data_IF_013986987475
#
_entry.id   IF_013986987475
#
_cell.length_a   1.000
_cell.length_b   1.000
_cell.length_c   1.000
_cell.angle_alpha   90.00
_cell.angle_beta   90.00
_cell.angle_gamma   90.00
#
_symmetry.space_group_name_H-M   'P 1'
#
loop_
_entity.id
_entity.type
_entity.pdbx_description
1 polymer ?
#
# COMPACT_ATOMS: atom_id res chain seq x y z
N UNK A 1 -16.66 -60.52 -4.09
CA UNK A 1 -18.01 -60.34 -3.59
C UNK A 1 -18.23 -59.25 -3.31
N UNK A 2 -19.01 -58.83 -3.81
CA UNK A 2 -19.99 -57.51 -3.18
C UNK A 2 -19.10 -56.23 -2.95
N UNK A 3 -19.26 -55.32 -3.66
CA UNK A 3 -19.62 -53.30 -3.00
C UNK A 3 -20.89 -53.36 -2.14
N UNK A 4 -20.41 -52.38 -1.42
CA UNK A 4 -21.04 -51.13 -0.82
C UNK A 4 -20.86 -50.51 0.61
N UNK A 5 -21.18 -49.55 1.30
CA UNK A 5 -21.34 -48.40 0.74
C UNK A 5 -21.36 -47.17 1.72
N UNK A 6 -21.57 -45.96 1.90
CA UNK A 6 -21.40 -45.05 2.73
C UNK A 6 -23.27 -44.85 3.63
N UNK A 7 -23.20 -44.72 5.22
CA UNK A 7 -24.41 -44.70 5.46
C UNK A 7 -24.86 -43.41 6.36
N UNK A 8 -25.21 -42.27 5.43
CA UNK A 8 -26.05 -41.24 6.00
C UNK A 8 -27.10 -41.59 6.03
N UNK A 9 -28.03 -40.89 7.33
CA UNK A 9 -29.04 -41.29 8.11
C UNK A 9 -29.69 -40.16 7.59
N UNK A 10 -31.01 -39.99 7.49
CA UNK A 10 -32.25 -39.30 7.48
C UNK A 10 -32.47 -37.99 7.40
N UNK A 11 -32.74 -37.62 6.16
CA UNK A 11 -33.92 -36.86 5.86
C UNK A 11 -35.08 -36.48 6.66
N UNK A 12 -36.18 -35.10 6.88
CA UNK A 12 -37.23 -35.23 7.18
C UNK A 12 -38.14 -34.35 5.79
N UNK A 13 -38.89 -35.06 5.33
CA UNK A 13 -39.85 -34.34 4.50
C UNK A 13 -41.15 -33.62 5.11
N UNK A 14 -42.12 -32.91 5.01
CA UNK A 14 -42.48 -32.41 3.57
C UNK A 14 -43.41 -31.28 3.80
N UNK A 15 -43.51 -30.92 2.40
CA UNK A 15 -44.61 -29.91 2.20
C UNK A 15 -44.49 -28.68 1.09
N UNK A 16 -45.01 -28.92 -0.01
CA UNK A 16 -45.18 -27.97 -1.00
C UNK A 16 -46.98 -27.47 -0.91
N UNK A 17 -47.10 -26.05 -1.59
CA UNK A 17 -47.90 -25.51 -2.19
C UNK A 17 -47.12 -24.24 -3.02
N UNK A 18 -47.96 -24.16 -4.24
CA UNK A 18 -47.65 -23.22 -4.96
C UNK A 18 -48.65 -22.13 -4.76
N UNK A 19 -48.88 -21.20 -5.64
CA UNK A 19 -48.65 -20.45 -6.77
C UNK A 19 -49.23 -18.70 -6.57
N UNK A 20 -49.09 -17.99 -7.93
CA UNK A 20 -48.29 -16.67 -7.73
C UNK A 20 -49.24 -15.15 -7.70
N UNK A 21 -49.38 -14.05 -7.22
CA UNK A 21 -50.18 -12.71 -7.68
C UNK A 21 -49.03 -11.58 -8.20
N UNK A 22 -49.48 -11.04 -9.17
CA UNK A 22 -48.64 -10.22 -10.17
C UNK A 22 -49.31 -8.78 -9.82
N UNK A 23 -48.67 -7.98 -9.33
CA UNK A 23 -49.70 -6.49 -9.79
C UNK A 23 -49.43 -4.86 -8.64
N UNK A 24 -48.91 -4.06 -8.96
CA UNK A 24 -49.09 -2.77 -8.59
C UNK A 24 -48.52 -2.08 -8.48
N UNK A 25 -47.86 -0.78 -9.25
CA UNK A 25 -47.49 0.58 -8.68
C UNK A 25 -48.43 1.07 -8.32
N UNK A 26 -48.56 1.81 -6.81
CA UNK A 26 -49.14 2.95 -6.63
C UNK A 26 -48.30 4.54 -6.43
N UNK A 27 -47.87 5.28 -7.44
CA UNK A 27 -47.65 6.46 -6.90
C UNK A 27 -48.58 7.20 -6.15
N UNK A 28 -47.90 7.78 -5.25
CA UNK A 28 -48.35 8.76 -4.50
C UNK A 28 -47.73 10.58 -4.73
N UNK A 29 -48.63 10.96 -6.04
CA UNK A 29 -48.76 11.87 -6.06
C UNK A 29 -49.79 12.73 -5.01
N UNK A 30 -49.27 13.97 -4.27
CA UNK A 30 -49.91 15.18 -3.25
C UNK A 30 -49.20 16.01 -2.27
N UNK A 31 -48.92 16.98 -2.24
CA UNK A 31 -48.66 18.06 -2.99
C UNK A 31 -47.41 19.02 -2.79
N UNK A 32 -47.07 19.74 -3.69
CA UNK A 32 -45.91 21.35 -3.56
C UNK A 32 -46.82 22.32 -3.35
N UNK A 33 -46.77 22.99 -1.77
CA UNK A 33 -47.14 23.80 -1.31
C UNK A 33 -46.15 25.04 -1.82
N UNK A 34 -46.38 26.38 -2.46
CA UNK A 34 -45.66 27.19 -2.33
C UNK A 34 -44.90 28.24 -0.88
N UNK A 35 -43.81 27.55 -0.34
CA UNK A 35 -43.54 28.43 0.68
C UNK A 35 -42.52 29.63 0.65
N UNK A 36 -42.96 30.77 0.44
CA UNK A 36 -42.03 32.02 -0.62
C UNK A 36 -41.47 32.32 0.01
N UNK A 37 -40.51 32.64 -0.52
CA UNK A 37 -39.60 33.95 -0.67
C UNK A 37 -38.75 34.53 0.26
N UNK A 38 -37.35 34.04 0.37
CA UNK A 38 -35.82 35.00 0.71
C UNK A 38 -35.60 36.04 1.83
N UNK A 39 -35.08 35.48 2.66
CA UNK A 39 -34.45 36.93 3.28
C UNK A 39 -33.81 36.21 4.90
N UNK A 40 -32.50 35.66 4.69
CA UNK A 40 -31.73 35.93 5.46
C UNK A 40 -30.20 35.55 5.02
N UNK A 41 -29.90 36.63 5.48
CA UNK A 41 -28.03 36.63 4.96
C UNK A 41 -27.08 36.17 5.47
N UNK A 42 -26.06 35.87 4.61
CA UNK A 42 -24.71 35.16 5.43
C UNK A 42 -25.15 33.59 6.06
N UNK A 43 -25.60 32.56 5.56
CA UNK A 43 -24.88 31.40 5.08
C UNK A 43 -23.34 31.08 5.57
N UNK A 44 -22.52 31.82 6.37
CA UNK A 44 -21.25 31.31 6.78
C UNK A 44 -21.24 29.96 6.79
N UNK A 45 -20.39 29.30 5.16
CA UNK A 45 -20.64 27.93 4.85
C UNK A 45 -19.70 28.04 6.29
N UNK A 46 -19.82 27.08 7.34
CA UNK A 46 -18.81 26.21 8.16
C UNK A 46 -17.95 25.46 7.61
N UNK A 47 -16.57 25.64 7.86
CA UNK A 47 -15.12 24.36 6.73
C UNK A 47 -16.00 23.21 6.88
N UNK A 48 -16.36 22.84 5.88
CA UNK A 48 -16.58 21.28 5.88
C UNK A 48 -15.70 20.49 6.42
N UNK A 49 -15.86 19.64 7.46
CA UNK A 49 -14.74 19.05 8.17
C UNK A 49 -13.90 18.38 7.55
N UNK A 50 -12.44 18.34 7.21
CA UNK A 50 -11.66 17.63 5.71
C UNK A 50 -11.86 15.97 6.19
N UNK A 51 -12.20 14.84 5.55
CA UNK A 51 -12.33 13.56 5.74
C UNK A 51 -11.54 12.93 6.40
N UNK A 52 -11.05 12.64 7.73
CA UNK A 52 -9.86 12.01 7.94
C UNK A 52 -9.99 10.54 8.05
N UNK A 53 -8.78 9.72 6.91
CA UNK A 53 -8.93 8.74 6.79
C UNK A 53 -8.11 7.84 8.16
N UNK A 54 -9.14 6.32 8.16
CA UNK A 54 -8.58 6.09 9.35
C UNK A 54 -6.53 5.42 9.79
N UNK A 55 -6.17 4.97 10.45
CA UNK A 55 -4.92 4.78 10.50
C UNK A 55 -4.55 3.37 9.75
N UNK A 56 -3.95 3.19 8.91
CA UNK A 56 -3.22 2.31 8.00
C UNK A 56 -3.92 2.18 6.48
N UNK A 57 -5.10 3.33 6.61
CA UNK A 57 -5.99 3.26 5.07
C UNK A 57 -4.91 4.02 3.70
N UNK A 58 -4.09 5.10 4.42
CA UNK A 58 -3.40 5.83 3.53
C UNK A 58 -1.92 4.90 3.22
N UNK A 59 -1.55 4.36 4.03
CA UNK A 59 -0.41 3.49 3.68
C UNK A 59 -0.85 2.17 2.96
N UNK A 60 -1.73 1.48 3.14
CA UNK A 60 -2.20 0.78 2.36
C UNK A 60 -2.66 0.96 0.64
N UNK A 61 -2.64 2.20 0.84
CA UNK A 61 -2.72 2.52 -0.63
C UNK A 61 -1.27 2.85 -0.98
N UNK A 62 -0.88 3.74 -0.43
CA UNK A 62 0.71 3.76 -0.79
C UNK A 62 1.04 2.30 -1.15
N UNK A 63 1.12 1.22 -0.83
CA UNK A 63 2.11 0.10 -0.70
C UNK A 63 1.73 -0.31 -2.53
N UNK A 64 0.18 -0.71 -2.36
CA UNK A 64 -0.64 -0.89 -3.45
C UNK A 64 0.05 -0.11 -4.66
N UNK A 65 0.58 1.22 -4.30
CA UNK A 65 0.82 1.87 -5.80
C UNK A 65 2.18 1.60 -5.91
N UNK A 66 3.18 1.87 -4.95
CA UNK A 66 4.45 1.74 -5.30
C UNK A 66 5.12 0.67 -5.65
N UNK A 67 4.26 -1.09 -5.06
CA UNK A 67 3.88 -1.99 -5.87
C UNK A 67 3.53 -2.58 -7.15
N UNK A 68 2.83 -1.22 -7.71
CA UNK A 68 2.23 -1.77 -9.05
C UNK A 68 3.51 -0.65 -9.92
N UNK A 69 3.95 0.39 -9.42
CA UNK A 69 5.10 1.35 -10.19
C UNK A 69 6.29 0.52 -10.76
N UNK A 70 7.23 1.62 -11.38
CA UNK A 70 8.66 1.34 -11.08
C UNK A 70 9.40 2.67 -11.49
N UNK A 71 8.72 3.60 -10.60
CA UNK A 71 9.49 4.97 -10.36
C UNK A 71 10.58 4.89 -9.95
N UNK A 72 11.82 5.49 -10.17
CA UNK A 72 12.60 6.03 -8.80
C UNK A 72 11.82 6.60 -8.19
N UNK A 73 12.17 6.65 -6.57
CA UNK A 73 11.50 7.20 -5.34
C UNK A 73 12.56 8.20 -4.42
N UNK A 74 13.62 7.74 -5.00
CA UNK A 74 14.45 9.31 -4.74
C UNK A 74 14.73 10.24 -5.52
N UNK A 75 14.78 11.35 -5.13
CA UNK A 75 15.12 12.63 -5.34
C UNK A 75 16.71 12.49 -6.05
N UNK A 76 16.52 13.15 -7.95
CA UNK A 76 18.09 12.47 -8.62
C UNK A 76 18.81 13.35 -8.27
N UNK A 77 18.66 15.02 -7.74
CA UNK A 77 19.75 15.74 -7.39
C UNK A 77 20.56 15.36 -6.21
N UNK A 78 19.69 15.20 -4.90
CA UNK A 78 20.31 14.97 -4.02
C UNK A 78 21.11 13.69 -3.64
N UNK A 79 20.77 12.62 -4.28
CA UNK A 79 21.46 11.27 -4.65
C UNK A 79 22.73 11.83 -5.60
N UNK A 80 22.74 12.56 -6.44
CA UNK A 80 23.89 12.25 -7.34
C UNK A 80 24.78 13.41 -6.70
N UNK A 81 24.60 14.41 -5.73
CA UNK A 81 25.70 14.95 -4.59
C UNK A 81 26.28 13.99 -4.01
N UNK A 82 25.70 13.36 -3.00
CA UNK A 82 25.46 12.07 -2.06
C UNK A 82 27.03 11.27 -3.36
N UNK A 83 26.12 10.75 -4.51
CA UNK A 83 27.54 9.95 -4.82
C UNK A 83 28.76 10.85 -5.13
N UNK A 84 28.67 11.76 -5.90
CA UNK A 84 30.16 12.66 -5.61
C UNK A 84 30.70 12.71 -4.30
N UNK A 85 30.18 13.38 -3.17
CA UNK A 85 30.56 13.42 -1.84
C UNK A 85 31.47 11.50 -1.70
N UNK A 86 30.47 11.14 -1.87
CA UNK A 86 31.36 9.53 -1.24
C UNK A 86 32.50 9.25 -2.47
N UNK A 87 32.43 9.23 -4.01
CA UNK A 87 33.44 9.07 -4.29
C UNK A 87 34.42 9.94 -3.98
N UNK A 88 34.48 11.78 -3.69
CA UNK A 88 35.80 11.91 -3.10
C UNK A 88 36.48 11.13 -2.38
N UNK A 89 35.72 10.52 -1.10
CA UNK A 89 36.17 9.92 0.65
C UNK A 89 36.81 8.91 -0.39
N UNK A 90 36.28 8.10 -1.37
CA UNK A 90 36.94 6.22 -1.64
C UNK A 90 37.94 6.74 -2.76
N UNK A 91 37.82 7.70 -3.74
CA UNK A 91 38.27 7.85 -5.01
C UNK A 91 40.51 7.80 -4.17
N UNK A 92 41.95 7.18 -4.63
CA UNK A 92 42.68 7.47 -4.53
C UNK A 92 43.52 9.03 -4.32
N UNK A 93 44.57 9.13 -4.04
CA UNK A 93 44.95 10.22 -3.68
C UNK A 93 45.36 10.79 -5.27
N UNK A 94 44.96 11.73 -5.47
CA UNK A 94 45.28 12.42 -7.25
C UNK A 94 44.14 12.11 -8.16
N UNK A 95 43.05 10.73 -7.61
CA UNK A 95 42.15 10.72 -9.10
C UNK A 95 41.25 11.72 -8.73
N UNK A 96 41.08 12.27 -9.99
CA UNK A 96 40.15 14.10 -9.97
C UNK A 96 38.90 13.18 -10.69
N UNK A 97 38.00 12.19 -9.76
CA UNK A 97 36.99 11.37 -10.31
C UNK A 97 35.46 12.66 -10.52
N UNK A 98 35.60 13.91 -11.14
CA UNK A 98 34.69 14.92 -11.34
C UNK A 98 34.08 14.59 -12.42
N UNK A 99 33.75 14.15 -13.22
CA UNK A 99 32.82 13.86 -14.37
C UNK A 99 32.10 12.34 -14.06
N UNK A 100 30.61 12.77 -14.19
CA UNK A 100 30.14 11.53 -14.36
C UNK A 100 28.82 11.66 -15.20
N UNK A 101 28.88 10.24 -15.72
CA UNK A 101 27.63 9.76 -17.04
C UNK A 101 26.25 10.12 -16.49
N UNK A 102 25.50 10.49 -16.83
CA UNK A 102 24.13 10.68 -16.44
C UNK A 102 23.45 9.02 -16.26
N UNK A 103 23.77 8.32 -17.34
CA UNK A 103 23.01 6.75 -17.16
C UNK A 103 24.28 5.68 -16.11
N UNK A 104 25.48 6.05 -15.45
CA UNK A 104 25.74 5.88 -14.40
C UNK A 104 25.20 6.33 -12.98
N UNK A 105 24.93 7.43 -12.79
CA UNK A 105 24.20 7.93 -11.21
C UNK A 105 23.04 7.03 -11.40
N UNK A 106 22.41 7.36 -12.57
CA UNK A 106 21.38 6.27 -12.84
C UNK A 106 20.93 4.35 -12.39
N UNK A 107 21.98 4.17 -13.30
CA UNK A 107 22.10 2.75 -12.57
C UNK A 107 22.73 2.56 -11.24
N UNK A 108 23.60 3.45 -10.27
CA UNK A 108 23.56 3.84 -8.80
C UNK A 108 21.90 3.62 -8.47
N UNK A 109 21.48 4.71 -9.03
CA UNK A 109 20.22 4.60 -8.28
C UNK A 109 19.44 3.80 -8.12
N UNK A 110 19.09 3.38 -9.13
CA UNK A 110 18.78 1.84 -9.70
C UNK A 110 18.92 1.07 -8.94
N UNK A 111 20.39 0.24 -8.82
CA UNK A 111 20.43 -0.52 -7.58
C UNK A 111 20.63 -0.19 -6.38
N UNK A 112 21.03 0.78 -5.90
CA UNK A 112 20.72 1.10 -4.51
C UNK A 112 19.09 1.64 -3.60
N UNK A 113 18.15 1.69 -4.59
CA UNK A 113 16.76 1.79 -4.40
C UNK A 113 16.30 0.01 -4.49
N UNK A 114 16.61 -0.83 -5.43
CA UNK A 114 16.39 -2.20 -5.06
C UNK A 114 16.56 -2.45 -3.99
N UNK A 115 18.67 -2.40 -3.75
CA UNK A 115 18.60 -2.88 -2.61
C UNK A 115 17.87 -2.90 -0.93
N UNK A 116 17.44 -1.47 -1.14
CA UNK A 116 16.81 -0.81 -0.18
C UNK A 116 15.34 -1.76 -0.26
N UNK A 117 14.78 -2.30 -0.58
CA UNK A 117 13.76 -2.33 -1.03
C UNK A 117 13.81 -3.73 -0.68
N UNK A 118 14.49 -4.56 -1.19
CA UNK A 118 14.58 -6.17 -0.66
C UNK A 118 15.70 -6.18 1.07
N UNK A 119 16.12 -5.05 1.10
CA UNK A 119 16.02 -4.99 2.82
C UNK A 119 14.83 -4.68 3.83
N UNK A 120 14.25 -3.37 3.29
CA UNK A 120 13.05 -3.65 3.52
C UNK A 120 11.67 -4.96 3.65
N UNK A 121 12.25 -5.76 2.77
CA UNK A 121 11.28 -6.98 2.95
C UNK A 121 11.28 -7.75 3.71
N UNK A 122 12.82 -8.05 3.88
CA UNK A 122 13.33 -8.82 5.45
C UNK A 122 13.29 -8.10 6.40
N UNK A 123 13.05 -7.07 6.66
CA UNK A 123 12.99 -6.57 7.87
C UNK A 123 11.82 -6.57 8.31
N UNK A 124 10.75 -6.43 7.21
CA UNK A 124 9.44 -6.14 7.80
C UNK A 124 9.29 -8.29 7.70
N UNK A 125 9.34 -9.19 7.59
CA UNK A 125 9.77 -10.06 7.69
C UNK A 125 9.53 -10.62 9.67
N UNK A 126 11.18 -10.02 9.41
CA UNK A 126 11.28 -9.73 10.82
C UNK A 126 10.72 -9.28 11.90
N UNK A 127 10.06 -8.11 11.30
CA UNK A 127 9.10 -7.17 12.58
C UNK A 127 7.79 -8.10 12.77
N UNK A 128 7.33 -8.99 11.70
CA UNK A 128 6.06 -9.51 11.74
C UNK A 128 6.69 -11.12 12.73
N UNK A 129 7.45 -11.65 12.26
CA UNK A 129 7.94 -12.76 13.24
C UNK A 129 8.09 -12.49 14.88
N UNK A 130 8.27 -10.76 15.25
CA UNK A 130 8.43 -10.45 16.45
C UNK A 130 6.73 -9.89 17.05
N UNK A 131 5.84 -10.42 16.04
CA UNK A 131 4.04 -9.52 16.38
C UNK A 131 4.40 -8.37 16.19
N UNK A 132 5.00 -7.59 15.42
CA UNK A 132 4.80 -6.09 15.21
C UNK A 132 4.63 -5.84 13.93
N UNK A 133 3.89 -4.68 13.44
CA UNK A 133 3.54 -4.17 12.17
C UNK A 133 4.51 -2.95 12.17
N UNK A 134 5.23 -2.42 13.25
CA UNK A 134 5.67 -1.54 12.51
C UNK A 134 7.62 -2.06 12.43
N UNK A 135 7.82 -1.78 11.87
CA UNK A 135 9.70 -2.00 11.50
C UNK A 135 10.30 -1.03 12.54
N UNK A 136 11.82 -1.69 13.10
CA UNK A 136 12.53 -0.76 14.14
C UNK A 136 13.65 -1.23 13.37
N UNK A 137 14.58 -0.47 13.74
CA UNK A 137 16.29 -1.02 13.76
C UNK A 137 16.68 -1.78 13.99
N UNK A 138 16.14 -3.12 15.08
CA UNK A 138 16.70 -4.01 15.55
C UNK A 138 16.17 -5.24 14.17
N UNK A 139 15.27 -4.75 13.02
CA UNK A 139 14.85 -5.76 12.59
C UNK A 139 15.94 -5.10 11.26
N UNK A 140 16.16 -4.09 11.19
CA UNK A 140 17.24 -4.18 9.85
C UNK A 140 18.81 -4.49 10.01
N UNK A 141 18.91 -4.23 11.47
CA UNK A 141 20.38 -5.25 11.94
C UNK A 141 20.08 -6.55 11.68
N UNK A 142 19.30 -6.94 12.59
CA UNK A 142 19.03 -9.01 11.89
C UNK A 142 18.85 -9.06 10.32
N UNK A 143 18.46 -8.29 9.65
CA UNK A 143 18.34 -8.85 8.73
C UNK A 143 19.19 -8.65 7.95
N UNK A 144 20.29 -7.83 8.23
CA UNK A 144 21.72 -7.63 7.51
C UNK A 144 22.49 -8.69 7.92
N UNK A 145 22.57 -8.99 9.39
CA UNK A 145 23.30 -9.84 9.86
C UNK A 145 23.24 -11.50 9.75
N UNK A 146 21.80 -11.86 8.87
CA UNK A 146 21.31 -13.25 8.35
C UNK A 146 21.76 -12.83 6.78
N UNK A 147 21.70 -11.68 6.20
CA UNK A 147 22.14 -11.88 4.84
C UNK A 147 23.61 -12.13 4.98
N UNK A 148 24.30 -11.78 5.58
CA UNK A 148 26.11 -11.71 5.83
C UNK A 148 26.67 -10.72 5.40
N UNK A 149 28.21 -10.95 5.11
CA UNK A 149 29.03 -10.11 4.40
C UNK A 149 29.08 -10.04 2.58
N UNK A 150 28.04 -10.57 2.23
CA UNK A 150 27.70 -10.41 0.53
C UNK A 150 26.38 -10.07 0.39
N UNK A 151 25.30 -10.20 1.48
CA UNK A 151 23.86 -9.36 1.17
C UNK A 151 23.38 -8.51 2.20
N UNK A 152 24.09 -7.83 3.12
CA UNK A 152 23.90 -7.43 4.08
C UNK A 152 24.99 -6.18 4.47
N UNK A 153 25.90 -6.84 5.19
CA UNK A 153 27.48 -5.94 5.36
C UNK A 153 28.49 -5.24 3.90
N UNK A 154 28.06 -4.39 3.25
CA UNK A 154 28.50 -3.71 2.33
C UNK A 154 30.19 -3.39 2.40
#
# INVERSE_FOLDING_TARGET
MARTAAASAARKSTGSTSTPTRGGKRPSTGGKGPRRSSGAAGAQQSPRKKKRYRPGTVALREIRQYQKSTDLLMAKLPFSRLVREVCLNVAPPGSEITRWQSQAIQALQEAAEAFLVHLFEDSNLCAIHAKRVTIMQKDIQLARRIRGAWGGLG
#
